data_IF_913337842279
#
_entry.id   IF_913337842279
#
_cell.length_a   1.000
_cell.length_b   1.000
_cell.length_c   1.000
_cell.angle_alpha   90.00
_cell.angle_beta   90.00
_cell.angle_gamma   90.00
#
_symmetry.space_group_name_H-M   'P 1'
#
loop_
_entity.id
_entity.type
_entity.pdbx_description
1 polymer ?
#
# COMPACT_ATOMS: atom_id res chain seq x y z
N UNK A 1 13.91 18.22 18.90
CA UNK A 1 12.85 17.23 17.61
C UNK A 1 14.05 16.81 16.96
N UNK A 2 14.23 15.52 16.50
CA UNK A 2 15.17 15.09 15.72
C UNK A 2 14.92 15.65 14.06
N UNK A 3 16.16 16.46 13.99
CA UNK A 3 16.07 16.86 12.20
C UNK A 3 15.86 15.79 11.65
N UNK A 4 15.03 16.15 10.45
CA UNK A 4 14.93 14.93 9.36
C UNK A 4 16.08 15.23 8.23
N UNK A 5 17.54 14.61 8.17
CA UNK A 5 18.18 14.45 6.82
C UNK A 5 17.64 13.93 5.81
N UNK A 6 17.24 14.81 5.26
CA UNK A 6 16.97 14.91 3.81
C UNK A 6 18.18 13.85 2.81
N UNK A 7 18.39 13.06 2.38
CA UNK A 7 19.47 12.21 1.81
C UNK A 7 18.98 12.24 -0.10
N UNK A 8 19.62 13.10 -0.74
CA UNK A 8 19.68 12.92 -2.07
C UNK A 8 20.49 11.95 -2.65
N UNK A 9 20.16 11.40 -3.35
CA UNK A 9 20.67 10.38 -4.43
C UNK A 9 20.65 10.92 -6.11
N UNK A 10 21.63 10.67 -6.36
CA UNK A 10 21.38 11.17 -8.04
C UNK A 10 21.80 10.07 -8.57
N UNK A 11 21.03 9.29 -9.50
CA UNK A 11 21.04 8.19 -10.53
C UNK A 11 21.49 9.28 -11.93
N UNK A 12 22.80 8.71 -12.34
CA UNK A 12 23.44 8.97 -13.58
C UNK A 12 22.97 8.31 -14.93
N UNK A 13 23.14 7.09 -14.37
CA UNK A 13 22.66 6.62 -15.94
C UNK A 13 20.97 5.91 -16.41
N UNK A 14 21.07 6.28 -17.47
CA UNK A 14 19.23 6.65 -18.59
C UNK A 14 18.52 5.21 -18.01
N UNK A 15 18.71 4.15 -17.99
CA UNK A 15 18.63 2.92 -17.80
C UNK A 15 17.93 2.80 -16.34
N UNK A 16 18.92 2.57 -15.37
CA UNK A 16 18.43 2.98 -14.11
C UNK A 16 17.72 4.08 -13.55
N UNK A 17 17.71 5.30 -14.15
CA UNK A 17 16.71 5.98 -14.03
C UNK A 17 15.19 5.77 -14.86
N UNK A 18 14.91 5.27 -15.32
CA UNK A 18 13.81 4.42 -15.99
C UNK A 18 13.02 3.20 -15.40
N UNK A 19 13.78 2.34 -15.30
CA UNK A 19 13.87 1.36 -14.26
C UNK A 19 13.11 1.62 -12.90
N UNK A 20 13.49 2.42 -12.01
CA UNK A 20 13.63 3.25 -10.65
C UNK A 20 12.49 3.67 -10.99
N UNK A 21 11.94 4.97 -11.69
CA UNK A 21 10.68 5.94 -12.13
C UNK A 21 9.44 4.85 -12.87
N UNK A 22 9.77 3.41 -13.38
CA UNK A 22 8.52 2.68 -13.52
C UNK A 22 8.67 1.77 -12.43
N UNK A 23 9.38 1.37 -11.31
CA UNK A 23 8.74 1.11 -9.75
C UNK A 23 8.19 1.75 -9.07
N UNK A 24 8.35 3.81 -9.09
CA UNK A 24 8.14 4.25 -8.46
C UNK A 24 6.38 4.26 -9.22
N UNK A 25 6.04 4.22 -10.31
CA UNK A 25 4.58 4.37 -11.11
C UNK A 25 3.70 3.51 -10.46
N UNK A 26 5.04 1.89 -10.75
CA UNK A 26 3.56 0.73 -10.15
C UNK A 26 3.42 1.14 -8.58
N UNK A 27 4.42 0.89 -8.08
CA UNK A 27 3.90 1.30 -6.24
C UNK A 27 2.72 2.31 -6.46
N UNK A 28 2.99 3.61 -6.69
CA UNK A 28 1.99 4.51 -6.47
C UNK A 28 0.73 3.86 -7.31
N UNK A 29 0.61 3.97 -8.29
CA UNK A 29 -0.64 2.96 -9.00
C UNK A 29 -1.10 1.93 -8.01
N UNK A 30 -0.18 1.24 -7.37
CA UNK A 30 -1.14 0.56 -6.65
C UNK A 30 -1.41 0.65 -4.99
N UNK A 31 -0.50 1.62 -4.72
CA UNK A 31 -1.49 2.99 -3.50
C UNK A 31 -2.70 3.59 -3.84
N UNK A 32 -2.65 4.05 -4.64
CA UNK A 32 -3.91 4.54 -5.56
C UNK A 32 -4.54 3.39 -5.79
N UNK A 33 -4.75 2.49 -6.28
CA UNK A 33 -6.03 1.10 -6.30
C UNK A 33 -6.25 1.09 -4.49
N UNK A 34 -5.79 1.11 -3.59
CA UNK A 34 -5.91 0.60 -2.54
C UNK A 34 -6.66 1.50 -1.67
N UNK A 35 -5.76 2.50 -2.15
CA UNK A 35 -7.20 3.93 -1.30
C UNK A 35 -8.63 3.74 -1.84
N UNK A 36 -8.61 3.46 -3.40
CA UNK A 36 -9.89 3.53 -3.74
C UNK A 36 -10.63 2.62 -3.44
N UNK A 37 -10.15 1.27 -3.12
CA UNK A 37 -11.17 0.11 -2.55
C UNK A 37 -10.94 0.69 -0.87
N UNK A 38 -10.51 1.19 -0.62
CA UNK A 38 -10.69 1.32 1.18
C UNK A 38 -12.07 2.78 1.22
N UNK A 39 -11.68 3.32 0.45
CA UNK A 39 -12.79 4.55 0.23
C UNK A 39 -14.02 4.29 -0.09
N UNK A 40 -14.38 3.06 -0.99
CA UNK A 40 -15.34 2.48 -1.42
C UNK A 40 -16.06 1.45 -0.27
N UNK A 41 -15.17 0.76 0.57
CA UNK A 41 -15.31 -0.29 1.40
C UNK A 41 -15.90 1.09 2.80
N UNK A 42 -15.13 1.97 2.98
CA UNK A 42 -15.70 2.18 4.46
C UNK A 42 -16.88 3.39 3.80
N UNK A 43 -17.35 3.63 2.57
CA UNK A 43 -18.97 4.39 2.86
C UNK A 43 -19.91 3.19 2.50
N UNK A 44 -19.69 1.66 2.48
CA UNK A 44 -20.42 0.84 2.28
C UNK A 44 -20.57 0.10 4.00
N UNK A 45 -19.35 0.39 4.48
CA UNK A 45 -19.44 0.30 5.97
C UNK A 45 -20.71 1.05 6.52
N UNK A 46 -20.45 2.26 6.52
CA UNK A 46 -21.25 3.69 6.82
C UNK A 46 -22.89 3.43 6.50
N UNK A 47 -23.00 2.67 5.34
CA UNK A 47 -24.43 2.09 5.10
C UNK A 47 -24.90 0.77 5.36
N UNK A 48 -24.32 0.86 6.39
CA UNK A 48 -24.25 -0.96 7.22
C UNK A 48 -24.44 -2.10 6.29
N UNK A 49 -24.35 -1.74 4.92
CA UNK A 49 -24.16 -2.95 3.83
C UNK A 49 -23.62 -4.25 4.66
N UNK A 50 -24.11 -5.25 4.81
CA UNK A 50 -23.79 -6.22 5.22
C UNK A 50 -22.63 -7.16 4.37
N UNK A 51 -22.10 -6.90 3.31
CA UNK A 51 -21.23 -7.13 2.49
C UNK A 51 -20.58 -5.90 1.80
N UNK A 52 -19.16 -5.50 3.08
CA UNK A 52 -17.94 -4.92 3.06
C UNK A 52 -16.86 -4.97 3.59
N UNK A 53 -15.56 -5.46 2.44
CA UNK A 53 -14.24 -5.80 3.30
C UNK A 53 -13.41 -4.65 3.99
N UNK A 54 -13.94 -3.53 4.17
CA UNK A 54 -13.18 -2.41 4.82
C UNK A 54 -12.44 -3.02 6.25
N UNK A 55 -13.09 -3.82 6.84
CA UNK A 55 -12.21 -4.12 8.16
C UNK A 55 -10.85 -4.86 7.62
N UNK A 56 -11.04 -6.03 6.40
CA UNK A 56 -9.92 -6.71 6.31
C UNK A 56 -9.19 -5.76 5.26
N UNK A 57 -9.60 -4.84 4.71
CA UNK A 57 -8.85 -4.07 3.72
C UNK A 57 -8.46 -2.60 4.47
N UNK A 58 -8.21 -2.59 5.65
CA UNK A 58 -7.36 -1.50 6.87
C UNK A 58 -6.88 -2.56 8.01
N UNK A 59 -6.64 -4.05 7.85
CA UNK A 59 -5.95 -4.69 8.82
C UNK A 59 -4.63 -4.65 8.48
N UNK A 60 -3.90 -4.10 9.66
CA UNK A 60 -2.38 -4.01 9.11
C UNK A 60 -1.88 -5.73 8.86
N UNK A 61 -2.11 -6.64 9.49
CA UNK A 61 -1.51 -7.90 9.48
C UNK A 61 -2.07 -8.41 7.53
N UNK A 62 -2.99 -8.11 7.06
CA UNK A 62 -2.72 -8.20 5.47
C UNK A 62 -2.56 -7.61 5.25
N UNK A 63 -2.08 -6.16 5.33
CA UNK A 63 -1.75 -5.12 4.54
C UNK A 63 -0.28 -5.65 4.33
N UNK A 64 0.60 -5.64 5.84
CA UNK A 64 1.62 -6.25 5.34
C UNK A 64 2.75 -7.46 5.21
N UNK A 65 1.34 -8.58 5.34
CA UNK A 65 0.94 -9.57 4.33
C UNK A 65 1.21 -9.26 2.59
N UNK A 66 0.31 -8.26 1.89
CA UNK A 66 -0.02 -8.20 0.89
C UNK A 66 1.36 -7.48 0.12
N UNK A 67 1.94 -6.20 0.86
CA UNK A 67 2.98 -5.65 0.76
C UNK A 67 4.31 -6.93 0.44
N UNK A 68 4.44 -7.17 1.91
CA UNK A 68 5.81 -8.38 1.91
C UNK A 68 5.83 -9.54 1.19
N UNK A 69 5.00 -9.55 0.46
CA UNK A 69 4.62 -10.84 -0.45
C UNK A 69 4.70 -12.21 0.70
N UNK A 70 4.29 -12.30 1.86
CA UNK A 70 3.94 -13.48 2.64
C UNK A 70 2.98 -13.89 3.15
N UNK A 71 2.64 -15.21 3.25
CA UNK A 71 1.16 -15.10 3.44
C UNK A 71 0.13 -15.19 3.95
N UNK A 72 0.74 -14.31 4.94
CA UNK A 72 -0.34 -14.22 5.92
C UNK A 72 0.02 -14.97 6.98
N UNK A 73 0.58 -14.79 8.26
CA UNK A 73 0.42 -15.36 9.15
C UNK A 73 -0.76 -15.99 9.68
N UNK A 74 -0.99 -17.53 10.05
CA UNK A 74 -2.32 -17.83 10.39
C UNK A 74 -2.36 -16.82 11.91
N UNK A 75 -4.07 -16.21 11.90
CA UNK A 75 -4.65 -16.61 13.36
C UNK A 75 -4.39 -17.58 13.75
N UNK A 76 -3.73 -17.37 15.38
CA UNK A 76 -3.96 -18.62 15.92
C UNK A 76 -5.37 -18.11 16.79
N UNK A 77 -6.63 -18.99 16.47
CA UNK A 77 -8.06 -19.18 17.11
C UNK A 77 -7.34 -19.23 18.83
#
# INVERSE_FOLDING_TARGET
>A
MSDKRTRIIKIRNKEDKEKIRDYFYKYRHFENMLLILIKNNYNLSKEEKDRNDFKYLSDYSVMRAVLGSTEGGKHKE
#
